data_IF_880921500910
#
_entry.id   IF_880921500910
#
_cell.length_a   1.000
_cell.length_b   1.000
_cell.length_c   1.000
_cell.angle_alpha   90.00
_cell.angle_beta   90.00
_cell.angle_gamma   90.00
#
_symmetry.space_group_name_H-M   'P 1'
#
loop_
_entity.id
_entity.type
_entity.pdbx_description
1 polymer ?
#
# COMPACT_ATOMS: atom_id res chain seq x y z
N UNK A 1 -24.76 4.35 22.86
CA UNK A 1 -23.82 3.77 22.91
C UNK A 1 -23.11 3.13 21.67
N UNK A 2 -21.96 4.36 21.05
CA UNK A 2 -21.07 3.52 20.01
C UNK A 2 -19.71 3.55 20.19
N UNK A 3 -19.55 1.81 20.17
CA UNK A 3 -17.93 1.43 20.87
C UNK A 3 -17.39 0.97 19.05
N UNK A 4 -15.94 1.80 19.87
CA UNK A 4 -14.98 1.92 18.41
C UNK A 4 -14.66 0.79 18.35
N UNK A 5 -14.67 0.39 17.11
CA UNK A 5 -14.52 -0.79 16.25
C UNK A 5 -12.85 -1.00 15.29
N UNK A 6 -12.07 0.19 15.60
CA UNK A 6 -10.83 0.63 15.03
C UNK A 6 -9.91 -0.01 15.15
N UNK A 7 -9.56 -0.86 16.08
CA UNK A 7 -8.63 -1.29 16.72
C UNK A 7 -7.66 -2.77 16.64
N UNK A 8 -8.23 -3.72 16.01
CA UNK A 8 -7.30 -4.77 15.89
C UNK A 8 -7.51 -5.68 14.34
N UNK A 9 -7.91 -4.77 13.30
CA UNK A 9 -8.21 -5.53 11.25
C UNK A 9 -6.45 -4.97 11.51
N UNK A 10 -6.04 -3.00 11.90
CA UNK A 10 -4.80 -2.80 11.61
C UNK A 10 -3.59 -3.36 11.74
N UNK A 11 -3.59 -3.95 12.77
CA UNK A 11 -2.18 -4.84 13.63
C UNK A 11 -2.12 -5.88 12.88
N UNK A 12 -2.76 -6.38 12.38
CA UNK A 12 -2.48 -8.55 11.15
C UNK A 12 -2.14 -7.79 9.84
N UNK A 13 -2.47 -6.41 9.51
CA UNK A 13 -1.67 -5.97 8.18
C UNK A 13 -0.25 -5.08 8.39
N UNK A 14 -0.26 -4.63 9.77
CA UNK A 14 0.97 -4.56 9.52
C UNK A 14 2.39 -6.12 9.94
N UNK A 15 1.93 -6.94 10.41
CA UNK A 15 2.61 -8.42 10.46
C UNK A 15 3.47 -9.03 9.20
N UNK A 16 2.50 -9.12 8.49
CA UNK A 16 2.37 -9.64 7.10
C UNK A 16 3.55 -8.73 5.63
N UNK A 17 3.62 -7.42 6.21
CA UNK A 17 4.03 -6.57 5.77
C UNK A 17 5.60 -7.04 6.25
N UNK A 18 5.97 -6.78 7.58
CA UNK A 18 7.17 -6.65 8.25
C UNK A 18 7.71 -8.19 7.82
N UNK A 19 7.21 -9.13 7.17
CA UNK A 19 8.15 -10.73 6.71
C UNK A 19 8.58 -10.39 5.65
N UNK A 20 8.56 -9.39 4.81
CA UNK A 20 9.23 -9.10 3.76
C UNK A 20 10.65 -8.30 3.32
N UNK A 21 10.69 -7.60 4.64
CA UNK A 21 12.10 -6.78 4.77
C UNK A 21 12.60 -6.98 5.66
N UNK A 22 13.66 -8.48 5.42
CA UNK A 22 14.76 -9.21 6.18
C UNK A 22 15.53 -9.55 5.83
N UNK A 23 15.60 -8.56 4.59
CA UNK A 23 17.38 -8.27 3.76
C UNK A 23 18.52 -7.54 4.70
N UNK A 24 19.12 -7.99 5.26
CA UNK A 24 20.28 -7.62 5.99
C UNK A 24 21.11 -6.51 5.27
N UNK A 25 21.21 -5.26 5.70
CA UNK A 25 22.08 -4.18 5.41
C UNK A 25 23.64 -4.39 6.26
N UNK A 26 24.71 -4.57 5.70
CA UNK A 26 25.55 -4.81 6.10
C UNK A 26 26.58 -3.40 6.59
N UNK A 27 26.91 -2.88 7.98
CA UNK A 27 27.49 -1.31 7.85
C UNK A 27 28.74 -1.42 7.60
N UNK A 28 29.16 -0.44 6.90
CA UNK A 28 30.98 0.13 6.58
C UNK A 28 31.22 0.61 7.58
N UNK A 29 32.82 0.26 7.71
CA UNK A 29 33.88 1.42 8.56
C UNK A 29 33.91 0.52 9.83
N UNK A 30 35.37 0.39 9.93
CA UNK A 30 36.15 0.66 11.04
C UNK A 30 37.83 0.13 9.99
N UNK A 31 38.40 1.28 9.69
CA UNK A 31 40.12 0.08 9.69
C UNK A 31 41.10 0.26 10.65
N UNK A 32 41.62 -0.74 11.26
CA UNK A 32 43.03 -0.55 10.87
C UNK A 32 43.29 -2.18 11.73
N UNK A 33 44.83 -2.22 11.24
CA UNK A 33 45.65 -3.05 12.07
C UNK A 33 46.19 -4.53 11.31
N UNK A 34 46.85 -4.73 10.61
CA UNK A 34 47.52 -5.82 10.11
C UNK A 34 48.17 -7.15 11.20
N UNK A 35 47.64 -8.22 11.38
CA UNK A 35 48.45 -9.46 11.54
C UNK A 35 48.16 -10.45 11.22
N UNK A 36 49.14 -11.13 10.23
CA UNK A 36 49.57 -12.52 10.48
C UNK A 36 49.38 -13.38 9.73
N UNK A 37 49.57 -14.15 8.87
CA UNK A 37 49.65 -15.36 7.85
C UNK A 37 49.63 -16.47 8.48
N UNK A 38 48.44 -17.44 8.74
CA UNK A 38 48.68 -18.83 9.18
C UNK A 38 47.96 -19.37 8.21
N UNK A 39 48.53 -19.60 7.41
CA UNK A 39 48.26 -21.00 6.47
C UNK A 39 47.99 -22.24 6.95
N UNK A 40 46.33 -22.62 6.58
CA UNK A 40 45.75 -24.18 6.66
C UNK A 40 45.64 -24.50 5.57
N UNK A 41 45.51 -26.11 5.72
CA UNK A 41 45.31 -26.92 4.39
C UNK A 41 43.98 -27.37 4.04
N UNK A 42 44.00 -27.30 2.34
CA UNK A 42 43.02 -27.45 1.99
C UNK A 42 42.26 -28.62 1.82
N UNK A 43 41.47 -28.72 2.08
CA UNK A 43 40.46 -30.28 2.36
C UNK A 43 40.30 -30.21 0.92
N UNK A 44 40.77 -32.35 0.68
CA UNK A 44 40.82 -33.01 -0.49
C UNK A 44 39.55 -32.90 -1.23
N UNK A 45 39.66 -33.01 -2.71
CA UNK A 45 37.97 -33.11 -3.71
C UNK A 45 38.22 -34.61 -3.88
N UNK A 46 37.61 -35.44 -3.29
CA UNK A 46 37.01 -36.71 -3.60
C UNK A 46 35.51 -36.48 -3.56
N UNK A 47 35.46 -37.07 -5.23
CA UNK A 47 34.49 -38.05 -5.77
C UNK A 47 32.79 -37.60 -5.85
N UNK A 48 32.19 -36.86 -6.33
CA UNK A 48 30.35 -36.68 -6.55
C UNK A 48 30.08 -37.97 -6.63
N UNK A 49 28.88 -38.74 -5.74
CA UNK A 49 27.72 -39.13 -6.01
C UNK A 49 26.64 -38.54 -7.15
N UNK A 50 26.24 -39.57 -8.27
CA UNK A 50 25.39 -40.08 -8.77
C UNK A 50 24.02 -39.37 -8.58
N UNK A 51 23.54 -38.34 -9.21
CA UNK A 51 21.80 -38.48 -10.13
C UNK A 51 21.31 -38.87 -9.15
N UNK A 52 20.39 -38.18 -8.11
CA UNK A 52 19.08 -38.69 -7.62
C UNK A 52 18.13 -37.95 -7.95
N UNK A 53 17.27 -38.22 -9.28
CA UNK A 53 16.27 -38.09 -9.46
C UNK A 53 15.01 -38.81 -8.42
N UNK A 54 15.08 -37.58 -7.26
CA UNK A 54 13.49 -38.49 -6.12
C UNK A 54 12.70 -37.82 -7.37
N UNK A 55 11.60 -39.06 -7.56
CA UNK A 55 10.50 -38.74 -8.17
C UNK A 55 9.53 -37.66 -7.02
N UNK A 56 8.39 -37.22 -7.48
CA UNK A 56 7.65 -36.56 -6.09
C UNK A 56 6.93 -37.55 -5.63
N UNK A 57 7.49 -37.68 -3.88
CA UNK A 57 6.88 -38.31 -3.57
C UNK A 57 5.14 -38.14 -3.50
N UNK A 58 4.54 -39.20 -3.82
CA UNK A 58 2.74 -39.26 -3.56
C UNK A 58 2.46 -38.56 -1.89
N UNK A 59 3.09 -37.35 -2.02
CA UNK A 59 2.52 -36.15 -0.05
C UNK A 59 0.36 -36.35 -0.73
N UNK A 60 -0.18 -37.12 -0.40
CA UNK A 60 -1.84 -36.72 0.04
C UNK A 60 -2.11 -35.67 -0.48
N UNK A 61 -2.64 -35.17 -1.67
CA UNK A 61 -3.19 -34.21 -2.07
C UNK A 61 -4.35 -34.05 -0.73
N UNK A 62 -4.21 -33.23 0.40
CA UNK A 62 -5.33 -33.13 1.29
C UNK A 62 -6.56 -32.68 0.81
N UNK A 63 -7.60 -33.20 0.80
CA UNK A 63 -8.88 -33.23 0.14
C UNK A 63 -9.01 -31.61 1.13
N UNK A 64 -9.31 -30.68 0.74
CA UNK A 64 -9.99 -29.49 0.83
C UNK A 64 -11.45 -29.48 1.13
N UNK A 65 -12.20 -30.22 1.93
CA UNK A 65 -13.16 -30.52 1.64
C UNK A 65 -13.65 -28.87 3.17
N UNK A 66 -14.49 -28.36 2.34
CA UNK A 66 -15.05 -27.08 2.60
C UNK A 66 -14.93 -26.81 4.40
N UNK A 67 -15.43 -25.44 4.29
CA UNK A 67 -15.67 -24.82 5.47
C UNK A 67 -14.27 -25.09 6.82
N UNK A 68 -13.14 -25.20 6.44
CA UNK A 68 -12.03 -25.15 7.10
C UNK A 68 -11.34 -23.78 7.42
N UNK A 69 -11.34 -22.91 6.26
CA UNK A 69 -10.74 -21.88 6.12
C UNK A 69 -11.22 -20.75 7.03
N UNK A 70 -9.57 -21.08 7.40
CA UNK A 70 -9.45 -19.21 8.83
C UNK A 70 -8.91 -18.14 8.41
N UNK A 71 -8.20 -18.27 7.49
CA UNK A 71 -7.60 -16.86 6.16
C UNK A 71 -7.25 -17.50 4.94
N UNK A 72 -7.88 -16.21 4.04
CA UNK A 72 -7.63 -16.82 2.68
C UNK A 72 -7.02 -15.26 2.18
N UNK A 73 -5.50 -15.54 1.21
CA UNK A 73 -5.14 -14.25 0.76
C UNK A 73 -4.82 -14.94 -0.89
N UNK A 74 -4.76 -14.58 -1.95
CA UNK A 74 -4.54 -14.34 -3.14
C UNK A 74 -4.53 -13.42 -3.85
N UNK A 75 -2.99 -12.95 -4.53
CA UNK A 75 -2.58 -11.73 -5.20
C UNK A 75 -1.93 -11.86 -6.33
N UNK A 76 -2.24 -11.38 -7.43
CA UNK A 76 -1.70 -11.40 -8.28
C UNK A 76 -1.15 -9.40 -9.11
N UNK A 77 -0.03 -9.74 -9.59
CA UNK A 77 0.25 -8.24 -10.14
C UNK A 77 1.47 -8.72 -11.23
N UNK A 78 1.06 -8.20 -12.44
CA UNK A 78 1.85 -8.49 -13.49
C UNK A 78 3.03 -7.72 -14.07
N UNK A 79 2.70 -6.28 -13.96
CA UNK A 79 3.43 -5.43 -14.08
C UNK A 79 3.54 -4.12 -12.97
N UNK A 80 3.17 -4.21 -12.03
CA UNK A 80 4.12 -3.68 -10.88
C UNK A 80 3.18 -2.50 -10.73
N UNK A 81 2.11 -2.60 -11.74
CA UNK A 81 1.12 -1.33 -11.59
C UNK A 81 -0.61 -2.10 -11.44
N UNK A 82 -0.90 -3.13 -11.72
CA UNK A 82 -1.71 -3.39 -11.40
C UNK A 82 -1.78 -4.66 -10.66
N UNK A 83 -2.23 -4.77 -9.26
CA UNK A 83 -2.23 -5.11 -7.88
C UNK A 83 -3.81 -5.86 -8.15
N UNK A 84 -4.25 -6.91 -8.39
CA UNK A 84 -4.93 -7.88 -7.83
C UNK A 84 -5.10 -8.95 -6.46
N UNK A 85 -5.76 -8.60 -5.87
CA UNK A 85 -6.35 -9.09 -4.55
C UNK A 85 -7.59 -9.51 -4.07
N UNK A 86 -7.43 -11.13 -3.67
CA UNK A 86 -8.36 -11.81 -2.86
C UNK A 86 -8.17 -11.69 -1.72
N UNK A 87 -8.93 -11.89 -0.87
CA UNK A 87 -9.20 -11.97 0.59
C UNK A 87 -10.75 -11.84 1.35
N UNK A 88 -10.52 -13.56 2.04
CA UNK A 88 -11.36 -13.61 2.86
C UNK A 88 -11.00 -13.76 4.51
N UNK A 89 -11.77 -13.78 5.65
CA UNK A 89 -11.73 -14.59 6.73
C UNK A 89 -12.75 -14.14 7.27
N UNK A 90 -13.33 -15.10 8.00
CA UNK A 90 -14.40 -15.38 9.00
C UNK A 90 -13.93 -14.20 10.78
N UNK A 91 -15.00 -12.91 10.71
CA UNK A 91 -15.30 -12.61 12.19
C UNK A 91 -15.81 -13.40 13.19
N UNK A 92 -15.67 -12.62 14.37
CA UNK A 92 -15.45 -13.40 15.57
C UNK A 92 -17.66 -13.05 15.98
N UNK A 93 -18.30 -12.29 15.09
CA UNK A 93 -19.47 -12.82 15.32
C UNK A 93 -20.02 -13.92 13.77
N UNK A 94 -19.73 -14.13 13.65
CA UNK A 94 -19.68 -15.72 12.37
C UNK A 94 -20.09 -15.12 10.71
N UNK A 95 -19.85 -13.73 10.70
CA UNK A 95 -19.95 -13.74 9.43
C UNK A 95 -18.00 -13.49 8.49
N UNK A 96 -18.24 -13.26 7.21
CA UNK A 96 -16.84 -13.31 6.68
C UNK A 96 -16.67 -12.28 5.96
N UNK A 97 -15.72 -11.13 6.69
CA UNK A 97 -15.57 -10.40 5.73
C UNK A 97 -13.81 -10.96 4.38
N UNK A 98 -15.20 -10.25 3.68
CA UNK A 98 -14.25 -10.55 1.86
C UNK A 98 -13.94 -9.04 0.90
N UNK A 99 -12.51 -9.27 0.56
CA UNK A 99 -12.27 -8.21 -0.02
C UNK A 99 -11.71 -8.63 -1.26
N UNK A 100 -12.03 -7.89 -2.94
CA UNK A 100 -12.20 -7.90 -3.82
C UNK A 100 -11.15 -6.37 -4.70
N UNK A 101 -10.38 -6.85 -5.26
CA UNK A 101 -9.92 -5.63 -5.67
C UNK A 101 -9.00 -6.26 -7.30
N UNK A 102 -10.00 -6.00 -8.53
CA UNK A 102 -9.98 -5.85 -9.69
C UNK A 102 -8.82 -4.95 -10.38
N UNK A 103 -8.74 -5.12 -11.41
CA UNK A 103 -8.27 -4.00 -12.30
C UNK A 103 -9.19 -2.47 -12.43
N UNK A 104 -10.46 -2.64 -11.79
CA UNK A 104 -11.41 -1.18 -11.95
C UNK A 104 -11.97 -0.96 -10.61
N UNK A 105 -11.90 -2.37 -9.49
CA UNK A 105 -13.24 -2.44 -8.88
C UNK A 105 -12.22 -2.97 -7.83
N UNK A 106 -12.60 -1.99 -5.91
CA UNK A 106 -12.49 -2.63 -4.87
C UNK A 106 -13.53 -2.59 -4.05
N UNK A 107 -14.37 -3.51 -3.53
CA UNK A 107 -15.38 -4.05 -2.93
C UNK A 107 -14.54 -4.81 -1.68
N UNK A 108 -14.99 -4.24 -0.17
CA UNK A 108 -15.31 -4.71 0.64
C UNK A 108 -16.14 -5.02 2.14
N UNK A 109 -17.06 -5.97 2.37
CA UNK A 109 -18.27 -6.26 2.84
C UNK A 109 -18.09 -8.09 3.70
N UNK A 110 -18.88 -7.52 4.90
CA UNK A 110 -19.00 -8.89 5.41
C UNK A 110 -20.18 -9.49 5.28
N UNK A 111 -19.72 -10.97 4.73
CA UNK A 111 -20.59 -12.15 4.02
C UNK A 111 -21.44 -13.14 5.22
N UNK A 112 -22.19 -13.52 4.40
CA UNK A 112 -22.65 -15.43 5.39
C UNK A 112 -21.31 -16.39 5.34
N UNK A 113 -21.21 -16.88 6.28
CA UNK A 113 -20.65 -17.89 6.65
C UNK A 113 -20.00 -19.01 5.20
N UNK A 114 -21.10 -19.21 4.50
CA UNK A 114 -21.66 -19.98 3.20
C UNK A 114 -20.36 -19.49 2.52
N UNK A 115 -20.11 -17.82 1.92
CA UNK A 115 -19.25 -17.77 1.27
C UNK A 115 -17.69 -18.67 1.02
N UNK A 116 -17.43 -18.76 2.39
CA UNK A 116 -15.73 -19.80 2.47
C UNK A 116 -16.18 -21.16 1.92
N UNK A 117 -17.52 -21.83 1.63
CA UNK A 117 -17.36 -23.08 1.08
C UNK A 117 -17.62 -22.56 -0.52
N UNK A 118 -17.92 -21.48 -1.23
CA UNK A 118 -17.35 -21.06 -2.60
C UNK A 118 -16.38 -20.54 -3.01
N UNK A 119 -15.75 -20.29 -1.85
CA UNK A 119 -13.94 -19.84 -2.24
C UNK A 119 -13.49 -21.57 -2.26
N UNK A 120 -13.69 -22.46 -0.87
CA UNK A 120 -13.04 -23.94 -1.03
C UNK A 120 -13.42 -24.40 -2.14
N UNK A 121 -14.48 -23.97 -3.03
CA UNK A 121 -14.98 -24.77 -4.26
C UNK A 121 -14.07 -24.48 -5.44
N UNK A 122 -14.07 -22.83 -5.88
CA UNK A 122 -13.20 -21.94 -6.61
C UNK A 122 -11.60 -22.79 -6.24
N UNK A 123 -11.18 -22.99 -5.05
CA UNK A 123 -9.71 -23.50 -4.57
C UNK A 123 -9.34 -24.81 -5.43
N UNK A 124 -10.63 -25.79 -5.34
CA UNK A 124 -10.15 -26.80 -5.63
C UNK A 124 -10.27 -26.84 -7.45
N UNK A 125 -11.45 -25.84 -7.93
CA UNK A 125 -11.51 -26.08 -9.24
C UNK A 125 -10.05 -25.29 -10.01
N UNK A 126 -9.26 -24.49 -9.22
CA UNK A 126 -8.22 -23.99 -9.83
C UNK A 126 -7.23 -25.07 -9.55
N UNK A 127 -7.01 -25.43 -8.79
CA UNK A 127 -6.13 -26.31 -8.35
C UNK A 127 -4.77 -25.41 -7.46
N UNK A 128 -4.84 -24.17 -6.79
CA UNK A 128 -4.41 -23.41 -6.60
C UNK A 128 -3.08 -24.07 -5.31
N UNK A 129 -3.43 -25.03 -4.81
CA UNK A 129 -3.25 -25.87 -3.73
C UNK A 129 -1.89 -26.85 -4.27
N UNK A 130 -1.82 -27.16 -5.31
CA UNK A 130 -1.04 -27.53 -6.05
C UNK A 130 0.52 -27.11 -5.83
N UNK A 131 0.27 -25.66 -5.84
CA UNK A 131 1.80 -24.49 -5.30
C UNK A 131 1.97 -24.66 -4.24
N UNK A 132 1.53 -25.80 -3.05
CA UNK A 132 2.06 -24.96 -1.88
C UNK A 132 3.46 -25.43 -1.97
N UNK A 133 4.17 -24.71 -0.80
CA UNK A 133 5.47 -24.77 -0.91
C UNK A 133 6.32 -24.14 -1.96
N UNK A 134 5.77 -23.74 -3.18
CA UNK A 134 6.58 -24.03 -4.29
C UNK A 134 6.82 -21.73 -4.62
N UNK A 135 8.12 -21.54 -3.88
CA UNK A 135 8.54 -20.29 -3.70
C UNK A 135 9.79 -19.91 -4.98
N UNK A 136 9.50 -19.02 -5.72
CA UNK A 136 10.78 -18.80 -7.07
C UNK A 136 10.64 -17.05 -6.54
N UNK A 137 11.91 -16.68 -6.91
CA UNK A 137 12.83 -15.29 -6.54
C UNK A 137 13.42 -15.10 -7.93
N UNK A 138 13.31 -13.98 -9.13
CA UNK A 138 13.74 -14.02 -9.68
C UNK A 138 13.67 -12.21 -10.10
N UNK A 139 14.89 -11.37 -10.96
CA UNK A 139 14.30 -10.39 -11.39
C UNK A 139 13.24 -9.69 -12.19
N UNK A 140 12.94 -8.71 -11.42
CA UNK A 140 11.63 -8.25 -12.04
C UNK A 140 10.14 -7.72 -11.45
N UNK A 141 9.35 -7.27 -12.18
CA UNK A 141 7.92 -6.39 -11.23
C UNK A 141 7.13 -7.50 -10.99
N UNK A 142 6.69 -8.78 -11.43
CA UNK A 142 5.44 -9.19 -11.63
C UNK A 142 5.52 -10.10 -10.02
N UNK A 143 4.70 -10.24 -9.47
CA UNK A 143 4.20 -11.15 -8.13
C UNK A 143 3.13 -11.44 -8.87
N UNK A 144 3.11 -13.32 -7.93
CA UNK A 144 2.05 -13.73 -7.57
C UNK A 144 2.22 -14.61 -6.51
N UNK A 145 1.33 -14.93 -5.18
CA UNK A 145 1.19 -15.36 -4.18
C UNK A 145 0.00 -15.71 -3.31
N UNK A 146 -0.21 -16.75 -2.48
CA UNK A 146 -0.94 -17.37 -1.71
C UNK A 146 -0.99 -17.25 -0.46
N UNK A 147 -1.44 -17.28 0.59
CA UNK A 147 -1.52 -18.06 1.69
C UNK A 147 -3.26 -18.28 1.70
N UNK A 148 -3.18 -19.48 2.42
CA UNK A 148 -4.54 -19.92 2.56
C UNK A 148 -4.31 -20.93 4.04
N UNK A 149 -4.95 -20.77 5.28
CA UNK A 149 -4.43 -21.37 6.61
C UNK A 149 -5.66 -21.66 7.29
N UNK A 150 -6.23 -22.88 7.43
CA UNK A 150 -7.33 -23.91 8.22
C UNK A 150 -7.12 -24.21 9.48
N UNK A 151 -8.69 -24.61 10.03
CA UNK A 151 -9.02 -24.33 11.21
C UNK A 151 -8.02 -26.15 12.20
N UNK A 152 -7.45 -26.59 11.17
CA UNK A 152 -6.80 -27.76 11.09
C UNK A 152 -5.18 -27.36 11.13
N UNK A 153 -4.51 -25.99 10.95
CA UNK A 153 -3.45 -25.64 11.41
C UNK A 153 -2.62 -26.12 9.84
N UNK A 154 -3.64 -26.43 9.01
CA UNK A 154 -2.80 -27.23 7.49
C UNK A 154 -2.52 -25.23 7.01
N UNK A 155 -1.85 -25.61 6.02
CA UNK A 155 -1.99 -23.95 5.09
C UNK A 155 -1.24 -24.35 3.80
N UNK A 156 -1.53 -23.74 2.79
CA UNK A 156 -1.22 -23.44 1.49
C UNK A 156 -0.22 -21.96 1.19
N UNK A 157 0.75 -21.85 1.04
CA UNK A 157 1.44 -20.64 0.78
C UNK A 157 3.11 -21.12 -0.50
N UNK A 158 2.74 -20.32 -1.07
CA UNK A 158 3.69 -20.01 -2.15
C UNK A 158 4.05 -18.54 -2.78
N UNK A 159 4.68 -18.37 -3.13
CA UNK A 159 5.06 -17.25 -3.81
C UNK A 159 5.92 -16.68 -4.93
N UNK A 160 5.88 -16.05 -6.09
CA UNK A 160 6.53 -15.53 -7.33
C UNK A 160 6.84 -14.51 -7.38
N UNK A 161 8.00 -14.46 -7.54
CA UNK A 161 8.57 -12.89 -7.80
C UNK A 161 9.32 -12.70 -9.54
N UNK A 162 9.04 -11.72 -10.15
CA UNK A 162 9.91 -11.64 -11.44
C UNK A 162 9.17 -12.41 -12.23
N UNK A 163 9.26 -13.90 -12.49
CA UNK A 163 8.42 -14.35 -13.57
C UNK A 163 7.26 -14.82 -12.40
N UNK A 164 6.18 -14.76 -13.06
CA UNK A 164 4.63 -15.97 -12.75
C UNK A 164 4.24 -16.78 -13.85
N UNK A 165 4.35 -18.14 -13.53
CA UNK A 165 4.16 -19.09 -14.23
C UNK A 165 2.31 -18.65 -14.77
N UNK A 166 2.62 -19.12 -15.92
CA UNK A 166 1.16 -19.05 -16.54
C UNK A 166 -0.46 -20.17 -15.97
N UNK A 167 0.36 -20.76 -15.64
CA UNK A 167 -0.62 -22.02 -15.27
C UNK A 167 -1.09 -21.31 -13.78
N UNK A 168 -0.30 -20.67 -12.91
CA UNK A 168 -0.91 -19.78 -11.86
C UNK A 168 -1.94 -18.47 -12.24
N UNK A 169 -1.68 -18.18 -13.29
CA UNK A 169 -2.15 -17.07 -14.01
C UNK A 169 -4.03 -17.38 -14.25
N UNK A 170 -3.91 -18.36 -14.73
CA UNK A 170 -5.15 -19.64 -15.29
C UNK A 170 -5.81 -20.07 -13.61
N UNK A 171 -5.11 -20.46 -12.95
CA UNK A 171 -5.68 -20.51 -11.91
C UNK A 171 -6.18 -19.15 -11.19
N UNK A 172 -5.52 -18.13 -10.77
CA UNK A 172 -5.96 -17.02 -10.43
C UNK A 172 -7.50 -16.39 -10.92
N UNK A 173 -6.91 -16.83 -11.96
CA UNK A 173 -8.50 -16.33 -13.19
C UNK A 173 -9.88 -16.84 -12.56
N UNK A 174 -9.96 -18.62 -12.21
CA UNK A 174 -11.04 -18.76 -11.47
C UNK A 174 -11.16 -18.07 -9.87
N UNK A 175 -10.67 -18.62 -9.69
CA UNK A 175 -10.53 -17.57 -7.86
C UNK A 175 -11.70 -16.26 -8.19
N UNK A 176 -10.88 -15.36 -9.52
CA UNK A 176 -11.11 -14.16 -9.09
C UNK A 176 -12.88 -13.88 -10.15
N UNK A 177 -13.43 -15.13 -10.68
CA UNK A 177 -14.23 -14.94 -11.65
C UNK A 177 -15.44 -15.89 -10.55
N UNK A 178 -14.67 -16.05 -9.29
CA UNK A 178 -15.63 -16.49 -8.19
C UNK A 178 -15.57 -15.35 -7.31
N UNK A 179 -14.95 -14.36 -7.02
CA UNK A 179 -14.26 -13.35 -6.11
C UNK A 179 -15.91 -12.03 -7.10
N UNK A 180 -15.15 -12.03 -8.27
CA UNK A 180 -16.33 -11.38 -9.09
C UNK A 180 -18.04 -12.20 -8.77
N UNK A 181 -18.05 -13.19 -8.58
CA UNK A 181 -20.02 -13.75 -8.87
C UNK A 181 -20.43 -13.66 -7.25
N UNK A 182 -19.33 -13.94 -6.20
CA UNK A 182 -20.00 -13.18 -5.04
C UNK A 182 -20.53 -11.73 -4.09
N UNK A 183 -19.25 -11.07 -5.33
CA UNK A 183 -19.64 -9.47 -5.18
C UNK A 183 -19.97 -9.02 -5.95
N UNK A 184 -21.11 -9.82 -6.73
CA UNK A 184 -21.45 -9.23 -8.03
C UNK A 184 -22.81 -7.67 -7.69
N UNK A 185 -23.73 -8.38 -6.78
CA UNK A 185 -24.68 -7.40 -6.61
C UNK A 185 -23.75 -6.37 -5.18
N UNK A 186 -22.55 -6.05 -5.00
CA UNK A 186 -22.10 -5.47 -3.96
C UNK A 186 -21.91 -3.76 -4.43
N UNK A 187 -22.06 -3.08 -3.93
CA UNK A 187 -21.63 -1.63 -3.96
C UNK A 187 -19.79 -1.57 -3.74
N UNK A 188 -19.48 -1.05 -5.25
CA UNK A 188 -18.22 -1.03 -5.85
C UNK A 188 -17.72 0.38 -4.17
N UNK A 189 -16.90 -0.72 -3.37
CA UNK A 189 -15.75 0.92 -2.75
C UNK A 189 -14.95 1.60 -3.30
N UNK A 190 -15.53 2.64 -2.54
CA UNK A 190 -14.70 3.87 -3.18
C UNK A 190 -14.02 4.61 -1.97
N UNK A 191 -12.87 4.41 -2.08
CA UNK A 191 -11.67 4.64 -1.21
C UNK A 191 -12.02 5.95 -1.04
N UNK A 192 -12.26 6.35 0.23
CA UNK A 192 -12.15 7.65 0.49
C UNK A 192 -11.23 8.42 2.20
N UNK A 193 -10.35 9.19 1.66
CA UNK A 193 -9.61 9.61 3.12
C UNK A 193 -9.94 9.27 4.38
N UNK A 194 -9.91 9.28 5.19
CA UNK A 194 -9.39 9.14 6.78
C UNK A 194 -10.14 10.26 6.98
N UNK A 195 -10.97 11.24 7.23
CA UNK A 195 -10.95 12.53 8.29
C UNK A 195 -10.80 12.51 9.66
N UNK A 196 -9.63 12.88 9.98
CA UNK A 196 -9.68 13.20 11.74
C UNK A 196 -9.86 14.30 12.42
N UNK A 197 -10.83 13.86 13.19
CA UNK A 197 -10.98 15.05 14.18
C UNK A 197 -12.21 16.19 13.49
N UNK A 198 -12.82 17.24 13.75
CA UNK A 198 -12.85 18.53 13.06
C UNK A 198 -12.14 18.91 12.18
N UNK A 199 -12.47 19.59 10.82
CA UNK A 199 -12.01 19.94 9.71
C UNK A 199 -12.38 20.92 9.25
N UNK A 200 -11.80 22.28 8.95
CA UNK A 200 -12.61 23.06 8.09
C UNK A 200 -13.17 22.73 7.16
N UNK A 201 -14.75 22.86 6.59
CA UNK A 201 -15.72 22.70 5.77
C UNK A 201 -15.01 22.94 4.65
N UNK A 202 -14.74 24.40 4.32
CA UNK A 202 -14.11 24.43 2.99
C UNK A 202 -12.47 23.86 2.19
N UNK A 203 -11.96 23.69 3.06
CA UNK A 203 -10.85 23.36 2.84
C UNK A 203 -10.86 21.51 2.57
N UNK A 204 -11.27 21.29 3.13
CA UNK A 204 -12.31 19.55 3.39
C UNK A 204 -13.01 19.29 1.72
N UNK A 205 -13.57 20.22 1.46
CA UNK A 205 -14.04 20.20 0.46
C UNK A 205 -13.37 20.19 -0.91
N UNK A 206 -12.33 21.34 -1.00
CA UNK A 206 -11.59 21.65 -1.87
C UNK A 206 -10.65 20.21 -2.28
N UNK A 207 -10.11 19.43 -1.01
CA UNK A 207 -9.57 18.52 -0.85
C UNK A 207 -9.57 16.99 -1.18
N UNK A 208 -11.15 17.13 -0.93
CA UNK A 208 -12.03 15.84 -1.58
C UNK A 208 -12.25 16.02 -3.00
N UNK A 209 -12.72 16.90 -3.40
CA UNK A 209 -12.87 16.97 -4.98
C UNK A 209 -11.98 17.22 -5.65
N UNK A 210 -10.68 17.71 -4.92
CA UNK A 210 -9.10 17.28 -6.15
C UNK A 210 -9.26 15.79 -5.84
N UNK A 211 -8.89 15.09 -4.64
CA UNK A 211 -8.65 13.26 -4.60
C UNK A 211 -9.95 12.72 -5.74
N UNK A 212 -10.88 12.84 -5.41
CA UNK A 212 -12.37 12.62 -6.62
C UNK A 212 -11.67 12.21 -8.07
N UNK A 213 -10.94 13.44 -8.45
CA UNK A 213 -10.69 13.50 -9.90
C UNK A 213 -9.10 13.08 -10.05
N UNK A 214 -8.27 12.16 -9.21
CA UNK A 214 -6.98 11.85 -9.38
C UNK A 214 -7.03 10.48 -9.60
N UNK A 215 -8.54 10.00 -9.34
CA UNK A 215 -8.40 8.27 -9.65
C UNK A 215 -7.83 7.27 -9.54
N UNK A 216 -7.01 8.21 -7.73
CA UNK A 216 -6.01 7.40 -6.71
C UNK A 216 -6.61 6.45 -6.17
N UNK A 217 -6.16 5.02 -6.35
CA UNK A 217 -6.88 3.78 -5.55
C UNK A 217 -6.70 3.45 -4.23
N UNK A 218 -5.85 4.12 -3.88
CA UNK A 218 -5.23 4.08 -2.39
C UNK A 218 -6.07 5.14 -1.56
N UNK A 219 -7.15 5.64 -1.52
CA UNK A 219 -7.39 6.52 -0.75
C UNK A 219 -7.72 7.04 1.09
N UNK A 220 -7.81 5.77 1.14
CA UNK A 220 -8.21 5.15 2.51
C UNK A 220 -6.77 4.69 3.11
N UNK A 221 -6.02 4.80 2.29
CA UNK A 221 -4.64 4.80 2.85
C UNK A 221 -4.14 6.53 3.28
N UNK A 222 -4.95 7.16 3.10
CA UNK A 222 -4.41 8.91 3.30
C UNK A 222 -5.63 9.57 4.44
N UNK A 223 -5.15 10.42 5.19
CA UNK A 223 -5.52 11.15 5.98
C UNK A 223 -5.80 12.34 5.97
N UNK A 224 -6.54 13.03 6.14
CA UNK A 224 -7.23 14.50 6.53
C UNK A 224 -7.24 14.92 7.67
N UNK A 225 -6.64 15.91 8.19
CA UNK A 225 -7.13 16.44 9.28
C UNK A 225 -6.50 18.09 9.55
N UNK A 226 -6.90 19.32 9.90
CA UNK A 226 -6.93 19.77 10.40
C UNK A 226 -5.12 20.22 11.45
N UNK A 227 -4.38 21.18 10.97
CA UNK A 227 -2.95 21.26 11.51
C UNK A 227 -3.08 22.34 12.68
N UNK A 228 -2.67 21.74 13.94
CA UNK A 228 -2.61 22.85 15.33
C UNK A 228 -1.55 23.89 14.86
N UNK A 229 -1.97 24.87 15.50
CA UNK A 229 -0.77 26.46 15.27
C UNK A 229 0.18 25.70 16.23
N UNK A 230 0.99 25.28 16.65
CA UNK A 230 1.68 24.97 17.67
C UNK A 230 3.50 24.38 17.10
N UNK A 231 4.21 24.46 17.92
CA UNK A 231 5.21 24.06 17.00
C UNK A 231 5.69 23.22 15.73
N UNK A 232 4.66 21.84 15.67
CA UNK A 232 4.83 21.00 14.55
C UNK A 232 4.17 21.48 13.28
N UNK A 233 3.18 23.04 13.15
CA UNK A 233 2.97 23.95 12.37
C UNK A 233 4.02 23.96 10.77
N UNK A 234 4.94 24.38 10.98
CA UNK A 234 5.57 24.86 10.38
C UNK A 234 6.40 23.22 9.33
N UNK A 235 6.46 22.60 10.77
CA UNK A 235 6.97 21.33 9.81
C UNK A 235 5.53 20.43 8.78
N UNK A 236 5.01 20.36 9.38
CA UNK A 236 3.55 19.50 8.75
C UNK A 236 3.04 20.44 7.34
N UNK A 237 2.55 22.13 7.31
CA UNK A 237 2.67 22.89 6.51
C UNK A 237 3.27 23.08 5.56
N UNK A 238 4.85 22.82 5.50
CA UNK A 238 6.07 22.96 4.98
C UNK A 238 6.09 24.47 5.30
N UNK A 239 6.02 25.42 5.94
CA UNK A 239 5.71 27.06 6.12
C UNK A 239 6.64 27.30 7.03
N UNK A 240 6.78 28.83 6.86
CA UNK A 240 8.17 29.21 8.21
C UNK A 240 7.93 29.74 9.30
N UNK A 241 6.16 30.06 9.46
CA UNK A 241 5.41 30.22 10.41
C UNK A 241 4.14 29.90 10.22
N UNK A 242 2.62 30.25 11.18
CA UNK A 242 1.71 30.44 10.98
C UNK A 242 0.95 31.77 10.48
N UNK A 243 1.53 32.47 10.40
CA UNK A 243 1.00 33.84 10.03
C UNK A 243 0.43 34.19 8.62
N UNK A 244 -0.74 34.98 8.58
CA UNK A 244 -1.25 35.03 7.83
C UNK A 244 -2.65 34.15 7.36
N UNK A 245 -2.17 32.58 8.27
CA UNK A 245 -3.00 31.73 7.82
C UNK A 245 -4.36 31.43 8.87
N UNK A 246 -5.74 31.50 8.51
CA UNK A 246 -6.50 31.36 9.58
C UNK A 246 -6.47 29.52 10.27
N UNK A 247 -6.23 28.72 9.19
CA UNK A 247 -6.30 27.20 9.31
C UNK A 247 -5.35 26.48 8.24
N UNK A 248 -4.71 25.59 8.56
CA UNK A 248 -4.24 25.09 7.95
C UNK A 248 -4.69 23.50 7.63
N UNK A 249 -4.99 22.79 7.01
CA UNK A 249 -5.47 21.77 6.31
C UNK A 249 -4.59 20.98 6.01
N UNK A 250 -3.87 19.28 6.19
CA UNK A 250 -3.50 18.45 5.49
C UNK A 250 -4.12 17.46 4.98
N UNK A 251 -3.83 16.95 4.11
CA UNK A 251 -3.86 15.45 3.57
C UNK A 251 -2.94 14.81 3.03
N UNK A 252 -2.10 13.53 3.72
CA UNK A 252 -0.85 12.77 3.51
C UNK A 252 -1.39 11.59 4.12
N UNK A 253 -0.39 10.81 3.33
CA UNK A 253 -0.10 9.31 2.91
C UNK A 253 -0.31 8.52 4.75
N UNK A 254 -1.15 7.77 5.34
CA UNK A 254 -0.63 7.47 6.53
C UNK A 254 0.57 6.55 6.94
N UNK A 255 1.36 6.11 5.95
CA UNK A 255 2.17 5.32 5.92
C UNK A 255 4.05 6.18 5.33
N UNK A 256 5.01 6.45 6.46
CA UNK A 256 5.80 7.33 5.72
C UNK A 256 6.70 6.83 4.71
N UNK A 257 6.09 5.71 3.96
CA UNK A 257 6.91 5.13 2.64
C UNK A 257 6.08 6.03 1.63
N UNK A 258 5.40 6.37 1.29
CA UNK A 258 4.79 7.01 0.42
C UNK A 258 4.98 8.65 0.44
N UNK A 259 5.63 9.02 -0.19
CA UNK A 259 6.11 10.77 -0.31
C UNK A 259 4.89 11.31 -0.87
N UNK A 260 4.09 11.43 -0.25
CA UNK A 260 2.57 12.44 -0.38
C UNK A 260 2.19 13.35 0.38
N UNK A 261 2.13 14.33 0.46
CA UNK A 261 1.38 15.87 1.34
C UNK A 261 0.70 16.56 0.49
N UNK A 262 -0.21 16.74 0.53
CA UNK A 262 -1.29 18.17 0.02
C UNK A 262 -1.69 18.64 1.23
N UNK A 263 -1.52 19.90 1.34
CA UNK A 263 -1.78 21.26 2.61
C UNK A 263 -2.81 22.06 1.84
N UNK A 264 -3.44 22.62 2.09
CA UNK A 264 -3.86 23.96 2.22
C UNK A 264 -3.77 24.50 3.04
N UNK A 265 -3.48 26.08 2.78
CA UNK A 265 -3.26 27.08 3.94
C UNK A 265 -4.69 28.03 4.00
N UNK A 266 -6.06 28.27 4.47
CA UNK A 266 -7.00 28.77 4.00
C UNK A 266 -6.63 30.17 5.18
N UNK A 267 -6.32 31.33 4.12
CA UNK A 267 -5.82 32.37 4.56
C UNK A 267 -6.78 33.52 5.59
N UNK A 268 -6.43 34.23 6.60
CA UNK A 268 -6.89 35.67 7.35
C UNK A 268 -7.58 36.37 6.18
N UNK A 269 -8.62 37.30 6.77
CA UNK A 269 -9.07 38.53 6.00
C UNK A 269 -7.74 39.13 5.99
N UNK A 270 -7.25 39.62 4.52
CA UNK A 270 -6.69 40.69 4.01
C UNK A 270 -4.74 40.01 4.27
N UNK A 271 -5.13 39.01 4.62
CA UNK A 271 -3.29 38.49 4.61
C UNK A 271 -2.87 38.56 3.22
N UNK A 272 -1.58 38.44 2.81
CA UNK A 272 -0.97 38.63 1.61
C UNK A 272 -0.27 37.54 0.98
N UNK A 273 -1.47 36.68 0.23
CA UNK A 273 -1.27 34.98 -0.59
C UNK A 273 -0.45 35.13 -0.82
N UNK A 274 0.65 36.21 -1.72
CA UNK A 274 1.94 36.30 -2.35
C UNK A 274 2.66 35.55 -1.17
N UNK A 275 3.10 36.40 -0.08
CA UNK A 275 3.57 35.97 0.92
C UNK A 275 3.96 34.78 1.28
N UNK A 276 2.75 34.37 1.47
CA UNK A 276 2.16 32.58 1.78
C UNK A 276 3.07 31.42 0.63
N UNK A 277 2.71 32.29 -0.65
CA UNK A 277 2.68 30.90 -1.57
C UNK A 277 4.38 31.30 -1.55
N UNK A 278 4.84 32.15 -1.87
CA UNK A 278 6.47 32.14 -1.71
C UNK A 278 7.68 31.84 -0.20
N UNK A 279 6.25 31.84 0.67
CA UNK A 279 6.68 30.65 2.41
C UNK A 279 6.78 29.45 1.89
N UNK A 280 5.79 28.81 1.11
CA UNK A 280 5.55 27.47 0.48
C UNK A 280 6.94 27.50 0.13
N UNK A 281 6.99 28.14 -1.48
CA UNK A 281 8.27 27.88 -2.31
C UNK A 281 9.67 27.26 -1.43
N UNK A 282 9.80 28.95 -0.73
CA UNK A 282 10.96 28.36 -0.61
C UNK A 282 11.23 27.44 1.15
N UNK A 283 10.25 26.88 1.47
CA UNK A 283 10.29 26.27 3.03
C UNK A 283 10.08 25.05 2.60
N UNK A 284 10.25 23.74 1.41
CA UNK A 284 9.80 22.92 1.01
C UNK A 284 10.92 22.22 1.53
N UNK A 285 10.58 20.80 2.62
CA UNK A 285 11.31 19.78 3.02
C UNK A 285 11.22 18.73 2.17
N UNK A 286 12.01 18.60 1.63
CA UNK A 286 12.65 17.04 0.69
C UNK A 286 12.85 16.03 1.31
N UNK A 287 13.21 16.18 2.54
CA UNK A 287 13.41 15.00 3.25
C UNK A 287 12.52 14.82 4.78
N UNK A 288 11.29 15.27 4.93
CA UNK A 288 10.14 15.05 5.12
C UNK A 288 9.93 13.48 5.58
N UNK A 289 9.91 12.73 4.54
CA UNK A 289 10.27 11.14 4.55
C UNK A 289 11.42 10.62 5.08
N UNK A 290 11.18 9.64 6.15
CA UNK A 290 12.19 9.18 6.53
C UNK A 290 13.21 8.19 5.36
N UNK A 291 12.29 7.23 4.20
CA UNK A 291 12.93 6.11 3.54
C UNK A 291 13.19 6.34 2.28
N UNK A 292 11.88 8.01 1.55
CA UNK A 292 11.52 7.82 0.06
C UNK A 292 11.63 9.29 0.24
N UNK A 293 11.89 9.83 -0.80
CA UNK A 293 12.01 11.42 -0.82
C UNK A 293 10.78 11.95 -2.42
N UNK A 294 9.73 12.68 -2.28
CA UNK A 294 8.96 13.49 -2.88
C UNK A 294 9.75 13.70 -4.51
N UNK A 295 9.51 13.58 -5.77
CA UNK A 295 10.17 14.16 -6.84
C UNK A 295 9.97 15.34 -7.41
N UNK A 296 8.81 15.87 -7.08
CA UNK A 296 7.97 17.15 -7.44
C UNK A 296 7.00 17.71 -6.54
N UNK A 297 7.05 19.45 -6.27
CA UNK A 297 5.76 19.55 -5.42
C UNK A 297 5.18 20.99 -6.64
N UNK A 298 4.77 21.25 -5.69
CA UNK A 298 3.76 22.55 -6.68
C UNK A 298 3.29 23.56 -5.59
N UNK A 299 3.26 24.88 -5.89
CA UNK A 299 2.39 25.86 -5.75
C UNK A 299 1.28 26.25 -5.87
N UNK A 300 -0.26 26.34 -5.92
CA UNK A 300 -1.42 26.67 -6.45
C UNK A 300 -2.51 27.83 -5.61
N UNK A 301 -3.12 28.65 -5.96
CA UNK A 301 -3.80 29.25 -5.29
C UNK A 301 -5.43 29.25 -5.69
N UNK A 302 -6.25 29.20 -4.94
CA UNK A 302 -8.27 29.32 -5.59
C UNK A 302 -8.88 30.20 -4.15
N UNK A 303 -9.01 31.48 -4.50
CA UNK A 303 -9.68 32.28 -3.55
C UNK A 303 -8.33 33.01 -2.58
N UNK A 304 -9.12 32.55 -1.49
CA UNK A 304 -8.06 33.22 0.00
C UNK A 304 -7.70 31.41 0.61
N UNK A 305 -7.43 30.56 0.03
CA UNK A 305 -6.74 29.44 -0.12
C UNK A 305 -5.57 28.99 -1.12
N UNK A 306 -4.36 29.13 -0.26
CA UNK A 306 -3.10 28.54 -1.02
C UNK A 306 -2.59 27.02 -1.01
N UNK A 307 -2.15 26.33 -1.74
CA UNK A 307 -2.26 24.97 -1.73
C UNK A 307 -0.63 24.64 -2.06
N UNK A 308 -0.32 23.23 -1.01
CA UNK A 308 1.09 23.08 -1.51
C UNK A 308 1.32 21.61 -1.73
N UNK A 309 1.34 20.69 -2.65
CA UNK A 309 1.77 19.39 -3.36
C UNK A 309 2.86 18.97 -3.35
N UNK A 310 3.26 17.76 -2.31
CA UNK A 310 4.56 17.58 -2.44
C UNK A 310 4.45 15.67 -2.77
N UNK A 311 4.78 15.43 -3.87
CA UNK A 311 4.49 13.75 -3.74
C UNK A 311 5.81 12.95 -4.95
N UNK A 312 5.66 12.17 -5.29
CA UNK A 312 6.44 11.24 -6.16
C UNK A 312 5.73 10.70 -7.31
N UNK A 313 6.35 10.99 -8.76
CA UNK A 313 6.16 9.69 -9.74
C UNK A 313 4.50 9.77 -9.83
N UNK A 314 3.94 8.91 -10.16
CA UNK A 314 2.08 8.41 -10.10
C UNK A 314 1.37 9.48 -9.68
N UNK A 315 1.61 9.45 -8.22
CA UNK A 315 0.40 9.86 -6.73
C UNK A 315 0.67 11.92 -7.93
N UNK A 316 2.02 12.37 -7.57
CA UNK A 316 1.83 13.83 -8.31
C UNK A 316 1.63 13.54 -9.25
N UNK A 317 1.73 13.12 -10.50
CA UNK A 317 1.25 13.65 -11.69
C UNK A 317 -0.30 13.16 -11.58
N UNK A 318 -0.89 12.61 -11.24
CA UNK A 318 -2.42 12.05 -10.56
C UNK A 318 -2.80 13.66 -9.91
N UNK A 319 -2.83 13.85 -9.31
CA UNK A 319 -2.98 15.29 -8.10
C UNK A 319 -2.96 16.47 -8.37
N UNK A 320 -1.60 16.95 -9.37
CA UNK A 320 -1.68 17.87 -9.96
C UNK A 320 -2.20 18.09 -11.15
N UNK A 321 -2.53 17.29 -12.14
CA UNK A 321 -3.75 17.38 -12.93
C UNK A 321 -5.26 17.44 -12.49
N UNK A 322 -5.61 17.04 -11.10
CA UNK A 322 -6.90 17.12 -10.84
C UNK A 322 -6.74 18.70 -10.13
N UNK A 323 -5.63 19.02 -9.53
CA UNK A 323 -5.66 20.59 -9.05
C UNK A 323 -5.68 21.51 -9.93
N UNK A 324 -5.63 21.01 -11.26
CA UNK A 324 -5.54 22.39 -12.42
C UNK A 324 -7.41 22.08 -13.01
N UNK A 325 -7.82 20.71 -12.56
CA UNK A 325 -9.15 20.46 -13.03
C UNK A 325 -10.30 21.10 -12.17
N UNK A 326 -9.59 21.33 -11.00
CA UNK A 326 -10.55 21.64 -9.85
C UNK A 326 -10.56 23.51 -9.57
N UNK A 327 -9.58 23.82 -10.91
CA UNK A 327 -9.56 25.60 -10.82
C UNK A 327 -8.87 25.91 -10.03
N UNK A 328 -8.07 25.46 -9.68
CA UNK A 328 -6.92 25.92 -9.28
C UNK A 328 -5.79 26.75 -9.76
N UNK A 329 -4.95 27.81 -9.62
CA UNK A 329 -3.94 28.63 -10.37
C UNK A 329 -2.89 27.69 -10.37
N UNK A 330 -1.78 27.06 -10.88
CA UNK A 330 -0.83 26.87 -10.54
C UNK A 330 0.16 27.80 -10.64
N UNK A 331 1.24 28.14 -9.34
CA UNK A 331 1.75 29.17 -9.75
C UNK A 331 3.51 28.84 -10.01
N UNK A 332 4.01 27.73 -9.35
CA UNK A 332 5.01 27.17 -9.31
C UNK A 332 4.71 25.67 -9.11
N UNK A 333 5.67 24.66 -10.49
CA UNK A 333 5.95 23.26 -10.56
C UNK A 333 7.71 23.09 -10.26
N UNK A 334 8.16 22.60 -9.14
CA UNK A 334 9.37 22.48 -8.18
C UNK A 334 9.94 21.08 -8.46
N UNK A 335 10.81 20.98 -9.04
CA UNK A 335 11.56 19.55 -9.03
C UNK A 335 12.18 19.46 -7.96
N UNK A 336 12.42 17.87 -7.30
CA UNK A 336 13.17 18.03 -6.05
C UNK A 336 14.89 18.31 -6.87
N UNK A 337 15.86 18.75 -5.86
CA UNK A 337 16.86 19.42 -6.23
C UNK A 337 17.56 17.81 -5.99
N UNK A 338 18.04 17.10 -6.97
CA UNK A 338 18.97 15.70 -7.38
C UNK A 338 20.30 16.36 -6.56
N UNK A 339 20.28 15.36 -5.48
CA UNK A 339 21.22 16.04 -4.28
C UNK A 339 22.67 14.46 -5.09
#
# INVERSE_FOLDING_TARGET
>A
MKRNFFGRGMALLLAVVLLLAGGAAAKPGDTTAAADVTTLPAPDQTTGPADQTTAPSDETTASVTGSGITFFSVNLNMNGTDNRYLLAYPNEDGTVYVEYVGDEKKIGTNMDAAVLDQIAGAMTESGIAAWNNQNVYEDGVALGSAYVSYADDSMVSFSFTGTVPQEYVDAYEVLDACFQTITADMEVYVPTPVVMGEVDEAALAELLQILEKTGIKELDTFSISDVLKDDAFAYVMGLSSADGVAVGTSCSAMMMTTPYSMVIATLEDGADAEAVRNDFINNLDWQKWVCVMPTNALVAQKGNMVLCLMGADRLYQQTAGAIADCGWEIFEEIDCPVG
#
